data_IF_969177632370
#
_entry.id   IF_969177632370
#
_cell.length_a   1.000
_cell.length_b   1.000
_cell.length_c   1.000
_cell.angle_alpha   90.00
_cell.angle_beta   90.00
_cell.angle_gamma   90.00
#
_symmetry.space_group_name_H-M   'P 1'
#
loop_
_entity.id
_entity.type
_entity.pdbx_description
1 polymer ?
#
# COMPACT_ATOMS: atom_id res chain seq x y z
N UNK A 1 18.18 13.94 -37.35
CA UNK A 1 18.70 13.66 -36.34
C UNK A 1 17.86 13.21 -35.62
N UNK A 2 17.51 11.76 -34.58
CA UNK A 2 16.83 11.93 -33.69
C UNK A 2 17.53 12.49 -32.50
N UNK A 3 17.09 13.41 -31.59
CA UNK A 3 17.26 13.66 -30.33
C UNK A 3 17.89 12.38 -29.87
N UNK A 4 18.58 11.71 -28.80
CA UNK A 4 18.21 10.53 -28.15
C UNK A 4 17.56 10.61 -27.10
N UNK A 5 16.90 9.72 -26.63
CA UNK A 5 16.36 9.93 -25.78
C UNK A 5 16.65 9.37 -24.44
N UNK A 6 16.85 10.56 -23.84
CA UNK A 6 17.99 10.56 -22.45
C UNK A 6 16.78 9.28 -21.13
N UNK A 7 17.98 8.27 -21.82
CA UNK A 7 17.27 7.12 -20.49
C UNK A 7 17.37 7.70 -18.69
N UNK A 8 17.13 7.70 -17.65
CA UNK A 8 16.90 8.07 -16.58
C UNK A 8 18.37 7.93 -15.91
N UNK A 9 18.95 7.26 -15.97
CA UNK A 9 20.24 6.59 -16.00
C UNK A 9 21.31 8.17 -16.49
N UNK A 10 21.32 8.48 -17.86
CA UNK A 10 21.69 9.58 -18.15
C UNK A 10 21.52 10.80 -17.30
N UNK A 11 20.11 11.09 -17.56
CA UNK A 11 19.89 12.43 -16.41
C UNK A 11 20.87 12.14 -15.17
N UNK A 12 20.55 11.31 -14.27
CA UNK A 12 21.24 11.03 -12.95
C UNK A 12 22.76 10.86 -12.94
N UNK A 13 23.32 10.60 -14.11
CA UNK A 13 25.04 10.62 -14.28
C UNK A 13 25.25 11.86 -14.18
N UNK A 14 25.11 12.87 -14.64
CA UNK A 14 25.27 14.22 -14.62
C UNK A 14 25.21 14.96 -13.30
N UNK A 15 26.12 15.73 -13.41
CA UNK A 15 26.60 16.30 -11.56
C UNK A 15 25.01 17.28 -11.19
N UNK A 16 23.88 16.98 -11.66
CA UNK A 16 22.65 18.32 -11.56
C UNK A 16 22.16 18.29 -10.52
N UNK A 17 22.69 17.64 -9.18
CA UNK A 17 22.45 18.07 -7.84
C UNK A 17 23.67 19.37 -7.64
N UNK A 18 24.38 19.53 -8.04
CA UNK A 18 25.65 21.01 -7.96
C UNK A 18 24.84 22.29 -8.42
N UNK A 19 23.87 21.84 -9.42
CA UNK A 19 23.37 23.22 -9.89
C UNK A 19 22.02 23.14 -9.72
N UNK A 20 21.43 22.46 -9.16
CA UNK A 20 19.76 22.20 -8.31
C UNK A 20 19.79 23.18 -7.87
N UNK A 21 18.22 24.00 -7.72
CA UNK A 21 17.75 24.75 -6.61
C UNK A 21 17.59 24.27 -5.64
N UNK A 22 17.91 24.63 -4.19
CA UNK A 22 17.35 23.57 -3.23
C UNK A 22 16.29 24.28 -2.23
N UNK A 23 15.39 23.58 -2.05
CA UNK A 23 14.64 24.10 -1.14
C UNK A 23 14.62 23.17 0.42
N UNK A 24 15.00 24.03 1.80
CA UNK A 24 14.97 23.50 2.74
C UNK A 24 16.53 22.22 2.51
N UNK A 25 17.24 22.29 2.12
CA UNK A 25 18.56 21.46 1.91
C UNK A 25 18.04 20.01 0.58
N UNK A 26 17.31 20.27 0.44
CA UNK A 26 16.42 19.24 -0.81
C UNK A 26 16.61 19.68 -1.99
N UNK A 27 17.52 19.06 -3.01
CA UNK A 27 18.21 19.27 -4.42
C UNK A 27 16.67 19.24 -5.35
N UNK A 28 16.17 19.97 -5.40
CA UNK A 28 14.94 20.15 -6.50
C UNK A 28 15.10 19.95 -8.15
N UNK A 29 14.42 19.23 -8.91
CA UNK A 29 15.27 18.80 -10.40
C UNK A 29 14.16 18.98 -11.01
N UNK A 30 14.57 20.06 -12.08
CA UNK A 30 13.12 20.81 -12.74
C UNK A 30 12.59 20.14 -13.36
N UNK A 31 12.55 18.85 -14.03
CA UNK A 31 11.46 18.11 -14.67
C UNK A 31 11.00 17.15 -13.18
N UNK A 32 11.11 17.56 -12.11
CA UNK A 32 10.18 16.96 -10.85
C UNK A 32 9.09 17.87 -10.77
N UNK A 33 9.49 19.13 -11.03
CA UNK A 33 8.56 20.48 -11.28
C UNK A 33 7.31 20.30 -12.46
N UNK A 34 7.41 19.65 -13.33
CA UNK A 34 6.86 19.56 -13.95
C UNK A 34 5.66 18.75 -13.94
N UNK A 35 4.01 19.61 -14.73
CA UNK A 35 3.06 18.36 -14.60
C UNK A 35 3.03 17.87 -15.99
N UNK A 36 2.07 17.11 -16.45
CA UNK A 36 2.60 16.28 -17.87
C UNK A 36 2.15 17.09 -18.77
N UNK A 37 1.09 18.17 -18.65
CA UNK A 37 0.79 19.06 -19.75
C UNK A 37 2.24 19.87 -20.30
N UNK A 38 2.44 20.38 -18.93
CA UNK A 38 3.99 20.99 -19.18
C UNK A 38 4.41 20.35 -19.96
N UNK A 39 5.32 18.99 -19.41
CA UNK A 39 6.38 18.33 -19.76
C UNK A 39 6.00 17.96 -21.54
N UNK A 40 4.79 17.53 -21.84
CA UNK A 40 4.24 17.58 -23.63
C UNK A 40 4.43 18.72 -24.13
N UNK A 41 4.50 19.99 -24.00
CA UNK A 41 4.45 21.01 -24.49
C UNK A 41 5.72 21.51 -24.45
N UNK A 42 6.57 20.95 -23.56
CA UNK A 42 7.95 21.15 -23.92
C UNK A 42 8.58 20.70 -24.63
N UNK A 43 8.38 19.40 -24.80
CA UNK A 43 8.85 18.27 -25.89
C UNK A 43 8.05 18.64 -27.27
N UNK A 44 6.84 18.85 -27.31
CA UNK A 44 6.44 19.50 -29.01
C UNK A 44 7.32 20.25 -29.47
N UNK A 45 7.89 21.22 -28.83
CA UNK A 45 8.94 22.00 -29.56
C UNK A 45 10.08 21.25 -29.88
N UNK A 46 10.64 20.22 -28.98
CA UNK A 46 12.09 19.19 -29.12
C UNK A 46 12.35 18.16 -29.68
N UNK A 47 11.02 17.73 -29.59
CA UNK A 47 10.96 16.01 -30.28
C UNK A 47 10.45 16.11 -31.43
N UNK A 48 11.45 15.49 -31.94
CA UNK A 48 10.30 14.89 -33.66
C UNK A 48 9.21 14.04 -33.53
N UNK A 49 8.97 12.93 -32.26
CA UNK A 49 8.14 12.10 -32.33
C UNK A 49 7.74 12.07 -30.46
N UNK A 50 6.30 12.24 -30.83
CA UNK A 50 5.49 12.35 -29.47
C UNK A 50 5.17 11.04 -28.79
N UNK A 51 4.80 10.04 -29.95
CA UNK A 51 4.46 8.54 -29.62
C UNK A 51 4.47 8.06 -28.61
N UNK A 52 5.74 8.07 -28.18
CA UNK A 52 6.26 7.55 -26.59
C UNK A 52 5.99 8.03 -25.69
N UNK A 53 5.92 9.36 -25.63
CA UNK A 53 5.14 10.11 -24.77
C UNK A 53 3.43 9.82 -23.90
N UNK A 54 2.81 9.97 -25.31
CA UNK A 54 1.42 9.83 -25.25
C UNK A 54 1.49 8.36 -24.44
N UNK A 55 1.98 7.46 -24.81
CA UNK A 55 1.84 5.83 -24.57
C UNK A 55 2.41 5.47 -23.01
N UNK A 56 3.17 6.52 -22.82
CA UNK A 56 3.44 6.77 -21.24
C UNK A 56 2.21 6.79 -20.45
N UNK A 57 1.97 8.34 -20.33
CA UNK A 57 0.69 8.83 -19.89
C UNK A 57 0.11 8.21 -19.80
N UNK A 58 -0.95 7.42 -21.54
CA UNK A 58 -1.81 6.54 -21.48
C UNK A 58 -1.67 5.34 -20.11
N UNK A 59 -0.89 5.16 -20.34
CA UNK A 59 -0.44 3.95 -19.59
C UNK A 59 -0.77 4.04 -17.74
N UNK A 60 0.00 4.84 -17.76
CA UNK A 60 0.06 5.51 -15.81
C UNK A 60 -1.59 6.01 -15.63
N UNK A 61 -2.25 6.73 -16.83
CA UNK A 61 -3.69 7.13 -16.50
C UNK A 61 -4.58 5.93 -16.55
N UNK A 62 -4.39 4.81 -17.06
CA UNK A 62 -5.23 3.80 -16.99
C UNK A 62 -4.81 2.87 -15.92
N UNK A 63 -3.65 2.75 -15.30
CA UNK A 63 -3.44 2.33 -14.30
C UNK A 63 -3.91 3.30 -12.78
N UNK A 64 -3.74 4.15 -13.35
CA UNK A 64 -4.64 5.02 -12.07
C UNK A 64 -5.93 4.67 -11.88
N UNK A 65 -6.46 5.15 -12.93
CA UNK A 65 -8.44 4.78 -13.23
C UNK A 65 -8.85 3.19 -12.48
N UNK A 66 -7.73 2.23 -12.78
CA UNK A 66 -8.35 0.97 -12.20
C UNK A 66 -7.99 0.40 -11.11
N UNK A 67 -7.16 1.64 -10.55
CA UNK A 67 -6.58 1.48 -8.65
C UNK A 67 -7.41 2.16 -8.06
N UNK A 68 -7.80 3.28 -8.65
CA UNK A 68 -8.84 4.16 -7.98
C UNK A 68 -10.33 3.58 -7.91
N UNK A 69 -10.86 2.94 -9.03
CA UNK A 69 -11.84 2.23 -8.95
C UNK A 69 -12.38 0.86 -7.69
N UNK A 70 -11.01 0.40 -7.05
CA UNK A 70 -10.76 -0.22 -6.63
C UNK A 70 -10.59 0.42 -4.72
N UNK A 71 -9.89 1.23 -4.79
CA UNK A 71 -9.77 1.73 -3.59
C UNK A 71 -11.33 2.59 -3.29
N UNK A 72 -11.98 3.34 -4.19
CA UNK A 72 -13.23 3.74 -3.97
C UNK A 72 -14.24 2.37 -3.39
N UNK A 73 -14.25 1.69 -4.01
CA UNK A 73 -14.58 -0.08 -3.68
C UNK A 73 -14.73 -0.22 -1.95
N UNK A 74 -13.27 -0.19 -1.87
CA UNK A 74 -12.49 -0.70 -0.58
C UNK A 74 -13.59 0.60 0.56
N UNK A 75 -13.10 1.80 0.46
CA UNK A 75 -13.49 2.87 1.02
C UNK A 75 -15.25 2.40 1.01
N UNK A 76 -15.93 2.53 0.57
CA UNK A 76 -17.56 1.92 0.67
C UNK A 76 -17.43 0.85 1.70
N UNK A 77 -16.52 -0.11 1.38
CA UNK A 77 -16.99 -1.46 2.40
C UNK A 77 -16.27 -0.89 3.80
N UNK A 78 -15.43 -0.41 3.50
CA UNK A 78 -14.61 0.11 5.10
C UNK A 78 -15.77 0.96 6.20
N UNK A 79 -15.92 2.06 5.32
CA UNK A 79 -17.09 2.66 5.62
C UNK A 79 -18.09 1.84 6.45
N UNK A 80 -19.03 0.94 5.70
CA UNK A 80 -19.48 0.26 6.32
C UNK A 80 -19.33 -0.61 7.13
N UNK A 81 -18.16 -1.30 7.27
CA UNK A 81 -17.43 -1.91 8.47
C UNK A 81 -17.57 -1.20 9.55
N UNK A 82 -16.59 0.28 9.70
CA UNK A 82 -16.95 0.92 10.76
C UNK A 82 -18.23 1.31 11.14
N UNK A 83 -19.47 1.84 10.33
CA UNK A 83 -20.36 1.76 11.08
C UNK A 83 -21.16 0.69 11.72
N UNK A 84 -20.79 -0.47 11.57
CA UNK A 84 -21.09 -1.59 12.20
C UNK A 84 -20.45 -1.73 13.65
N UNK A 85 -18.89 -1.42 13.73
CA UNK A 85 -17.90 -1.92 14.24
C UNK A 85 -16.93 -0.71 14.31
N UNK A 86 -17.25 0.57 15.26
CA UNK A 86 -16.58 1.67 15.06
C UNK A 86 -15.22 1.87 15.85
N UNK A 87 -15.10 0.88 16.86
CA UNK A 87 -13.69 0.57 17.51
C UNK A 87 -13.49 -0.75 17.28
N UNK A 88 -13.23 -1.35 15.93
CA UNK A 88 -12.76 -2.19 15.28
C UNK A 88 -11.55 -1.35 14.41
N UNK A 89 -10.15 -1.80 14.75
CA UNK A 89 -8.82 -1.09 14.22
C UNK A 89 -8.49 -1.46 12.69
N UNK A 90 -9.09 -2.56 12.43
CA UNK A 90 -8.62 -3.11 11.34
C UNK A 90 -10.24 -2.01 10.16
N UNK A 91 -10.77 -2.09 10.55
CA UNK A 91 -12.01 -0.71 9.82
C UNK A 91 -11.49 0.15 9.66
N UNK A 92 -10.74 0.99 10.70
CA UNK A 92 -9.73 2.17 10.62
C UNK A 92 -8.52 2.13 9.81
N UNK A 93 -7.75 0.63 10.18
CA UNK A 93 -6.52 1.21 9.06
C UNK A 93 -7.02 0.78 7.71
N UNK A 94 -8.14 0.27 7.19
CA UNK A 94 -8.33 -0.38 5.81
C UNK A 94 -8.90 1.57 5.50
N UNK A 95 -9.73 1.98 6.05
CA UNK A 95 -10.41 3.35 5.59
C UNK A 95 -9.04 4.26 4.90
N UNK A 96 -8.23 4.62 6.51
CA UNK A 96 -7.33 5.30 6.01
C UNK A 96 -6.36 4.72 4.92
N UNK A 97 -6.08 3.62 4.63
CA UNK A 97 -5.76 2.85 3.48
C UNK A 97 -6.29 3.10 1.78
N UNK A 98 -7.86 3.37 1.74
CA UNK A 98 -8.41 3.32 0.95
C UNK A 98 -8.56 5.26 0.69
N UNK A 99 -8.54 5.41 1.62
CA UNK A 99 -8.36 7.28 1.72
C UNK A 99 -7.68 8.01 0.75
N UNK A 100 -6.08 7.46 1.11
CA UNK A 100 -4.94 7.71 0.84
C UNK A 100 -4.63 7.34 -0.69
N UNK A 101 -5.37 6.04 -0.51
CA UNK A 101 -5.58 5.51 -2.28
C UNK A 101 -6.39 6.33 -3.60
N UNK A 102 -7.65 6.67 -2.93
CA UNK A 102 -8.61 8.25 -3.36
C UNK A 102 -7.48 9.42 -3.54
N UNK A 103 -6.81 9.86 -2.39
CA UNK A 103 -6.33 11.08 -3.13
C UNK A 103 -5.33 10.94 -3.60
N UNK A 104 -4.10 9.64 -3.54
CA UNK A 104 -3.44 9.51 -4.83
C UNK A 104 -3.84 9.53 -6.16
N UNK A 105 -4.76 9.31 -6.18
CA UNK A 105 -5.85 8.77 -7.57
C UNK A 105 -6.15 10.10 -7.77
N UNK A 106 -6.45 10.89 -7.44
CA UNK A 106 -7.19 12.57 -6.85
C UNK A 106 -5.35 13.24 -7.97
N UNK A 107 -4.58 13.54 -6.89
CA UNK A 107 -3.48 14.07 -7.15
C UNK A 107 -3.09 13.62 -8.76
N UNK A 108 -3.13 12.05 -9.05
CA UNK A 108 -2.41 11.58 -10.36
C UNK A 108 -3.52 12.33 -11.71
N UNK A 109 -4.70 12.35 -11.45
CA UNK A 109 -5.56 13.05 -12.29
C UNK A 109 -5.50 14.73 -12.11
N UNK A 110 -4.91 15.33 -11.36
CA UNK A 110 -4.58 16.80 -11.04
C UNK A 110 -3.05 16.76 -11.83
N UNK A 111 -2.11 16.07 -11.67
CA UNK A 111 -0.89 15.79 -12.77
C UNK A 111 -1.12 15.77 -14.13
N UNK A 112 -2.16 14.93 -14.72
CA UNK A 112 -2.46 14.93 -15.78
C UNK A 112 -3.55 15.74 -17.20
N UNK A 113 -3.60 16.73 -15.65
CA UNK A 113 -4.36 17.48 -15.99
C UNK A 113 -3.95 18.90 -16.00
N UNK A 114 -2.70 19.12 -15.74
CA UNK A 114 -1.99 20.37 -15.34
C UNK A 114 -1.82 21.15 -14.25
N UNK A 115 -2.44 20.24 -13.00
CA UNK A 115 -2.72 20.61 -11.97
C UNK A 115 -1.50 20.58 -10.74
N UNK A 116 -0.96 19.52 -10.88
CA UNK A 116 0.13 19.01 -9.23
C UNK A 116 1.19 19.05 -9.89
N UNK A 117 2.14 18.60 -9.56
CA UNK A 117 3.58 18.50 -10.01
C UNK A 117 3.90 17.22 -10.08
N UNK A 118 4.97 16.55 -10.80
CA UNK A 118 5.35 15.16 -10.26
C UNK A 118 5.77 14.94 -9.21
N UNK A 119 6.33 15.70 -8.10
CA UNK A 119 7.19 15.64 -7.14
C UNK A 119 6.02 15.46 -6.16
N UNK A 120 4.98 16.23 -6.28
CA UNK A 120 3.96 16.21 -5.17
C UNK A 120 3.19 14.95 -5.25
N UNK A 121 2.88 14.31 -6.33
CA UNK A 121 2.32 13.37 -6.84
C UNK A 121 3.58 12.03 -6.38
N UNK A 122 4.60 11.75 -6.59
CA UNK A 122 5.55 11.40 -5.76
C UNK A 122 5.78 11.16 -3.96
N UNK A 123 5.47 12.33 -4.01
CA UNK A 123 5.51 12.60 -1.84
C UNK A 123 4.59 12.15 -1.25
N UNK A 124 3.80 12.18 -2.24
CA UNK A 124 2.37 11.69 -1.45
C UNK A 124 1.97 10.04 -2.05
N UNK A 125 2.53 9.72 -2.94
CA UNK A 125 2.74 7.99 -3.32
C UNK A 125 3.92 7.32 -2.49
N UNK A 126 4.92 8.02 -1.97
CA UNK A 126 5.75 7.02 -0.80
C UNK A 126 4.83 7.42 0.77
N UNK A 127 4.35 8.89 1.25
CA UNK A 127 3.57 8.88 2.27
C UNK A 127 2.54 7.92 2.38
N UNK A 128 1.68 8.00 1.44
CA UNK A 128 0.50 7.01 1.68
C UNK A 128 0.72 5.35 1.61
N UNK A 129 2.36 5.03 1.00
CA UNK A 129 2.72 3.51 0.91
C UNK A 129 3.42 3.26 2.20
N UNK A 130 3.94 4.46 3.00
CA UNK A 130 4.27 4.01 4.41
C UNK A 130 3.10 3.77 5.29
N UNK A 131 2.23 4.45 5.10
CA UNK A 131 0.80 4.50 5.49
C UNK A 131 -0.08 3.03 5.74
N UNK A 132 0.46 2.70 4.58
CA UNK A 132 -0.24 1.58 3.99
C UNK A 132 0.07 0.41 5.09
N UNK A 133 2.03 0.31 4.32
CA UNK A 133 2.82 -0.32 5.54
C UNK A 133 2.10 -0.03 7.24
N UNK A 134 2.03 0.59 7.82
CA UNK A 134 1.87 0.82 8.65
C UNK A 134 0.58 0.32 8.79
N UNK A 135 -0.57 0.21 8.27
CA UNK A 135 -2.12 -0.11 8.40
C UNK A 135 -1.81 -1.79 8.66
N UNK A 136 -0.82 -2.06 7.91
CA UNK A 136 -0.62 -3.71 7.83
C UNK A 136 -0.25 -4.03 9.12
N UNK A 137 0.94 -3.49 8.94
CA UNK A 137 1.41 -3.97 10.29
C UNK A 137 0.62 -3.93 11.98
N UNK A 138 0.21 -3.07 12.00
CA UNK A 138 -0.68 -3.12 13.10
C UNK A 138 -1.92 -4.08 13.28
N UNK A 139 -2.74 -4.14 11.77
CA UNK A 139 -3.29 -6.02 11.91
C UNK A 139 -3.00 -7.15 12.14
N UNK A 140 -1.86 -7.11 11.24
CA UNK A 140 -1.19 -8.18 11.64
C UNK A 140 -0.28 -8.80 13.29
N UNK A 141 0.07 -7.47 13.69
CA UNK A 141 0.45 -7.60 15.05
C UNK A 141 -1.03 -7.60 15.99
N UNK A 142 -2.01 -7.22 15.89
CA UNK A 142 -3.16 -7.51 16.47
C UNK A 142 -3.87 -8.70 16.59
N UNK A 143 -3.73 -9.15 15.20
CA UNK A 143 -3.45 -10.82 15.25
C UNK A 143 -2.91 -12.13 15.92
N UNK A 144 -1.31 -11.40 15.45
CA UNK A 144 -0.67 -11.86 16.46
C UNK A 144 -0.64 -12.49 17.91
N UNK A 145 -1.05 -11.22 18.65
CA UNK A 145 -0.94 -10.79 19.53
C UNK A 145 -2.34 -11.15 20.45
N UNK A 146 -3.61 -11.57 20.15
CA UNK A 146 -4.50 -12.21 20.34
C UNK A 146 -4.23 -13.63 19.88
N UNK A 147 -3.39 -14.18 19.34
CA UNK A 147 -3.24 -15.61 18.89
C UNK A 147 -2.10 -16.32 20.01
N UNK A 148 -0.98 -15.06 20.60
CA UNK A 148 -0.13 -15.61 21.50
C UNK A 148 -0.23 -15.00 22.87
N UNK A 149 -1.61 -15.27 23.23
CA UNK A 149 -2.33 -14.99 24.98
C UNK A 149 -1.79 -13.84 25.35
N UNK A 150 -1.91 -12.69 24.36
CA UNK A 150 -1.79 -11.48 25.14
C UNK A 150 -0.32 -11.09 25.68
N UNK A 151 1.21 -11.80 24.77
CA UNK A 151 2.13 -11.99 25.09
C UNK A 151 2.54 -10.23 24.78
N UNK A 152 2.91 -9.21 25.85
CA UNK A 152 3.42 -8.11 25.80
C UNK A 152 4.56 -7.30 24.62
N UNK A 153 5.27 -8.10 24.36
CA UNK A 153 6.39 -7.88 23.98
C UNK A 153 5.94 -8.07 22.73
N UNK A 154 5.23 -8.24 22.13
CA UNK A 154 4.95 -8.37 20.03
C UNK A 154 4.31 -7.41 20.08
N UNK A 155 3.72 -6.33 21.31
CA UNK A 155 3.70 -4.85 21.22
C UNK A 155 4.76 -4.08 20.97
N UNK A 156 6.09 -4.16 21.32
CA UNK A 156 7.13 -3.23 21.59
C UNK A 156 7.40 -3.59 20.28
N UNK A 157 7.91 -4.80 19.52
CA UNK A 157 8.85 -5.05 18.38
C UNK A 157 8.44 -4.54 17.11
N UNK A 158 7.25 -4.86 16.81
CA UNK A 158 7.08 -3.87 15.51
C UNK A 158 7.43 -2.24 15.80
N UNK A 159 6.92 -1.81 16.86
CA UNK A 159 7.31 0.19 17.33
C UNK A 159 8.55 0.04 17.30
N UNK A 160 9.56 -0.82 17.66
CA UNK A 160 11.34 -0.74 17.04
C UNK A 160 11.24 -1.00 15.63
N UNK A 161 10.72 -1.94 14.84
CA UNK A 161 10.96 -2.03 13.87
C UNK A 161 10.35 -1.38 12.91
N UNK A 162 9.47 -0.06 13.09
CA UNK A 162 8.73 0.75 12.38
C UNK A 162 9.70 2.07 12.26
N UNK A 163 10.24 2.15 13.75
CA UNK A 163 11.36 3.20 13.71
C UNK A 163 12.93 2.95 12.80
N UNK A 164 12.68 1.67 12.33
CA UNK A 164 13.86 1.63 11.76
C UNK A 164 13.27 2.13 9.67
N UNK A 165 11.99 1.70 9.56
CA UNK A 165 11.21 2.08 8.33
C UNK A 165 11.04 3.77 8.05
N UNK A 166 10.67 4.29 9.01
CA UNK A 166 10.84 5.83 8.97
C UNK A 166 12.09 6.35 8.45
N UNK A 167 12.80 6.58 9.64
CA UNK A 167 14.12 7.17 8.39
C UNK A 167 14.19 7.01 7.27
N UNK A 168 14.00 5.65 6.41
CA UNK A 168 14.24 4.83 5.59
C UNK A 168 13.36 5.81 4.45
N UNK A 169 12.19 6.10 4.69
CA UNK A 169 11.06 6.32 4.43
C UNK A 169 10.87 8.14 4.06
N UNK A 170 11.39 9.01 5.41
CA UNK A 170 12.03 9.97 5.54
C UNK A 170 13.26 10.54 4.38
N UNK A 171 14.49 9.54 4.61
CA UNK A 171 15.43 9.46 3.44
C UNK A 171 15.02 9.94 1.75
N UNK A 172 14.06 9.08 1.56
CA UNK A 172 12.52 8.64 0.42
C UNK A 172 12.47 9.76 0.00
N UNK A 173 11.90 10.75 0.53
CA UNK A 173 11.19 11.95 0.80
C UNK A 173 12.20 13.01 -0.66
N UNK A 174 13.39 12.76 0.29
CA UNK A 174 14.14 14.07 -0.01
C UNK A 174 14.68 13.57 -1.96
N UNK A 175 14.10 12.64 -2.03
CA UNK A 175 15.01 12.19 -3.67
C UNK A 175 13.89 12.68 -4.84
N UNK A 176 14.79 12.91 -5.77
CA UNK A 176 14.18 14.00 -6.89
C UNK A 176 12.87 13.26 -8.11
N UNK A 177 12.14 13.60 -8.00
CA UNK A 177 11.31 13.07 -8.46
C UNK A 177 11.47 13.47 -10.34
N UNK A 178 10.73 13.08 -11.52
CA UNK A 178 11.22 13.00 -12.63
C UNK A 178 9.92 12.55 -13.93
N UNK A 179 9.65 13.63 -14.59
CA UNK A 179 9.01 13.28 -15.33
C UNK A 179 9.40 12.74 -16.94
N UNK A 180 9.73 11.47 -17.01
CA UNK A 180 10.62 11.05 -18.25
C UNK A 180 9.30 10.65 -19.22
N UNK A 181 9.13 10.43 -20.71
CA UNK A 181 8.56 10.50 -21.79
C UNK A 181 7.81 9.01 -21.35
N UNK A 182 8.56 7.97 -21.78
CA UNK A 182 8.30 6.40 -21.75
C UNK A 182 7.47 6.13 -20.70
N UNK A 183 8.05 6.54 -19.43
CA UNK A 183 7.45 5.87 -18.11
C UNK A 183 6.46 6.62 -17.29
N UNK A 184 6.45 7.88 -17.92
CA UNK A 184 5.64 9.14 -16.70
C UNK A 184 6.01 9.98 -15.46
N UNK A 185 5.79 10.29 -14.74
CA UNK A 185 6.20 10.13 -13.46
C UNK A 185 6.96 9.39 -12.45
N UNK A 186 8.18 9.68 -12.45
CA UNK A 186 9.05 8.44 -11.95
C UNK A 186 9.78 9.00 -10.87
N UNK A 187 10.12 8.18 -9.50
CA UNK A 187 10.80 8.96 -8.71
C UNK A 187 12.51 8.36 -9.02
N UNK A 188 13.16 9.27 -8.88
CA UNK A 188 15.18 8.91 -9.54
C UNK A 188 15.57 8.60 -7.97
N UNK A 189 15.42 6.96 -7.61
CA UNK A 189 15.40 6.34 -6.85
C UNK A 189 17.49 5.94 -7.25
N UNK A 190 17.97 6.12 -6.25
CA UNK A 190 19.33 5.51 -6.19
C UNK A 190 19.32 4.42 -6.27
N UNK A 191 19.96 3.35 -6.60
CA UNK A 191 20.41 1.74 -7.63
C UNK A 191 20.58 1.30 -6.03
N UNK A 192 20.72 1.38 -5.25
CA UNK A 192 21.16 0.97 -3.51
C UNK A 192 19.53 1.37 -2.74
N UNK A 193 18.75 1.95 -3.25
CA UNK A 193 17.62 2.14 -2.54
C UNK A 193 16.38 1.00 -2.64
N UNK A 194 16.10 -0.22 -3.49
CA UNK A 194 15.61 -1.03 -3.32
C UNK A 194 16.16 -2.05 -2.69
N UNK A 195 17.34 -1.87 -2.76
CA UNK A 195 17.85 -2.82 -1.42
C UNK A 195 17.76 -2.41 -0.08
N UNK A 196 18.05 -1.21 0.55
CA UNK A 196 17.59 -0.88 1.54
C UNK A 196 16.39 -1.28 1.88
N UNK A 197 15.16 -0.77 1.02
CA UNK A 197 13.90 -0.77 2.03
C UNK A 197 13.56 -2.36 1.82
N UNK A 198 14.54 -3.84 0.88
CA UNK A 198 14.13 -4.72 1.12
C UNK A 198 14.49 -4.98 1.95
N UNK A 199 15.75 -4.69 2.85
CA UNK A 199 16.62 -4.94 3.91
C UNK A 199 15.97 -4.28 4.99
N UNK A 200 14.86 -2.92 5.23
CA UNK A 200 14.18 -2.91 6.16
C UNK A 200 12.54 -4.06 6.51
N UNK A 201 12.15 -3.67 5.16
CA UNK A 201 10.84 -4.73 5.21
C UNK A 201 11.06 -6.42 5.59
N UNK A 202 12.06 -6.80 5.00
CA UNK A 202 12.36 -8.29 5.23
C UNK A 202 11.90 -8.69 6.51
N UNK A 203 12.71 -8.10 7.34
CA UNK A 203 12.63 -8.61 8.92
C UNK A 203 11.45 -8.31 9.32
N UNK A 204 10.84 -7.67 9.22
CA UNK A 204 9.28 -7.24 9.67
C UNK A 204 8.59 -8.97 9.05
N UNK A 205 8.38 -8.76 7.65
CA UNK A 205 7.89 -10.02 6.66
C UNK A 205 8.08 -11.29 7.62
N UNK A 206 9.58 -11.57 7.72
CA UNK A 206 10.04 -12.66 8.82
C UNK A 206 9.33 -12.99 9.44
N UNK A 207 9.55 -12.17 10.66
CA UNK A 207 8.93 -12.17 11.58
C UNK A 207 7.40 -12.48 12.20
N UNK A 208 7.02 -11.61 11.18
CA UNK A 208 5.40 -11.86 10.91
C UNK A 208 4.82 -13.47 10.38
N UNK A 209 5.66 -14.10 9.71
CA UNK A 209 5.49 -15.28 8.89
C UNK A 209 5.92 -15.86 9.84
N UNK A 210 6.87 -16.35 10.44
CA UNK A 210 6.59 -16.87 11.59
C UNK A 210 6.48 -17.53 12.71
N UNK A 211 5.62 -15.87 12.97
CA UNK A 211 4.39 -15.94 14.11
C UNK A 211 3.60 -16.68 13.82
N UNK A 212 2.78 -16.34 12.42
CA UNK A 212 1.55 -16.93 12.00
C UNK A 212 1.70 -18.35 11.86
N UNK A 213 2.86 -19.25 11.06
CA UNK A 213 3.51 -20.47 11.20
C UNK A 213 3.04 -21.09 12.28
N UNK A 214 3.71 -20.53 13.32
CA UNK A 214 3.67 -20.89 15.04
C UNK A 214 2.24 -21.21 15.00
N UNK A 215 1.35 -19.99 15.11
CA UNK A 215 0.11 -19.94 15.02
C UNK A 215 -0.84 -20.86 14.89
N UNK A 216 -0.32 -20.74 13.36
CA UNK A 216 -1.18 -22.58 12.20
C UNK A 216 -0.68 -23.71 13.11
N UNK A 217 0.54 -23.70 13.37
CA UNK A 217 0.96 -25.14 13.93
C UNK A 217 0.25 -25.58 15.40
N UNK A 218 0.45 -24.60 16.00
CA UNK A 218 -0.63 -24.73 17.62
C UNK A 218 -2.14 -24.90 16.79
N UNK A 219 -2.31 -24.83 16.48
CA UNK A 219 -4.11 -24.73 16.31
C UNK A 219 -4.39 -26.06 15.49
N UNK A 220 -3.27 -26.06 14.33
CA UNK A 220 -3.42 -27.74 13.78
C UNK A 220 -3.24 -28.77 14.70
N UNK A 221 -2.68 -28.48 15.62
CA UNK A 221 -2.24 -29.34 16.79
C UNK A 221 -3.36 -30.27 17.26
N UNK A 222 -3.72 -28.63 17.81
CA UNK A 222 -4.80 -28.33 18.75
C UNK A 222 -6.50 -28.85 18.05
N UNK A 223 -6.66 -28.45 17.38
CA UNK A 223 -7.94 -28.89 17.31
C UNK A 223 -8.32 -30.14 15.83
N UNK A 224 -6.98 -31.12 15.46
CA UNK A 224 -7.27 -31.94 14.73
C UNK A 224 -7.64 -31.82 12.98
N UNK A 225 -7.07 -31.97 11.63
CA UNK A 225 -7.33 -31.97 10.77
C UNK A 225 -9.06 -31.39 10.18
N UNK A 226 -10.07 -32.16 10.54
CA UNK A 226 -11.81 -31.93 10.07
C UNK A 226 -11.87 -30.34 10.62
N UNK A 227 -11.44 -30.03 12.11
CA UNK A 227 -11.55 -28.36 12.20
C UNK A 227 -11.03 -27.51 12.14
N UNK A 228 -9.69 -27.65 11.25
CA UNK A 228 -8.91 -27.02 10.90
C UNK A 228 -8.92 -26.73 9.50
N UNK A 229 -9.35 -27.48 8.74
CA UNK A 229 -10.21 -27.15 7.47
C UNK A 229 -10.80 -25.97 7.02
N UNK A 230 -11.63 -25.96 8.33
CA UNK A 230 -12.62 -25.05 8.49
C UNK A 230 -12.10 -23.35 8.98
N UNK A 231 -11.09 -23.70 9.82
CA UNK A 231 -10.58 -22.28 10.22
C UNK A 231 -9.90 -21.81 9.30
N UNK A 232 -8.83 -22.61 8.61
CA UNK A 232 -7.70 -22.92 7.98
C UNK A 232 -8.17 -21.93 6.51
N UNK A 233 -9.20 -22.17 6.08
CA UNK A 233 -9.87 -21.60 4.85
C UNK A 233 -9.86 -20.31 4.81
N UNK A 234 -10.83 -19.36 6.18
CA UNK A 234 -11.12 -18.10 5.65
C UNK A 234 -9.92 -17.07 6.12
N UNK A 235 -9.57 -17.60 7.54
CA UNK A 235 -8.38 -16.46 7.54
C UNK A 235 -6.73 -16.62 7.79
N UNK A 236 -6.35 -17.60 7.50
CA UNK A 236 -4.98 -18.27 7.72
C UNK A 236 -4.70 -18.02 6.14
N UNK A 237 -5.33 -18.42 5.13
CA UNK A 237 -5.11 -17.93 3.55
C UNK A 237 -4.93 -16.90 3.20
N UNK A 238 -6.03 -16.01 3.54
CA UNK A 238 -5.69 -14.45 3.58
C UNK A 238 -4.45 -13.80 3.63
N UNK A 239 -4.00 -14.32 5.32
CA UNK A 239 -3.22 -13.65 5.91
C UNK A 239 -1.50 -14.12 5.12
N UNK A 240 -1.34 -15.56 4.76
CA UNK A 240 -0.11 -16.16 4.01
C UNK A 240 -0.34 -15.40 2.70
N UNK A 241 -1.40 -15.41 1.81
CA UNK A 241 -1.40 -14.50 0.50
C UNK A 241 -0.65 -13.28 0.51
N UNK A 242 -1.32 -12.26 1.80
CA UNK A 242 -0.80 -11.13 2.14
C UNK A 242 0.71 -11.22 2.36
N UNK A 243 1.06 -11.79 3.39
CA UNK A 243 2.65 -12.56 3.35
C UNK A 243 3.25 -12.83 1.63
N UNK A 244 3.12 -13.28 1.62
CA UNK A 244 3.10 -14.38 -0.08
C UNK A 244 3.44 -12.64 -0.91
N UNK A 245 2.31 -12.36 -1.20
CA UNK A 245 2.42 -10.95 -2.41
C UNK A 245 3.23 -9.68 -1.96
N UNK A 246 3.32 -9.43 -0.65
CA UNK A 246 4.10 -8.87 0.18
C UNK A 246 5.52 -8.85 -0.38
N UNK A 247 6.23 -10.40 -0.55
CA UNK A 247 7.55 -10.82 -0.41
C UNK A 247 7.67 -11.01 -1.83
N UNK A 248 7.04 -11.18 -2.74
CA UNK A 248 6.95 -11.09 -4.28
C UNK A 248 6.67 -9.65 -5.02
N UNK A 249 6.24 -8.84 -3.90
CA UNK A 249 6.11 -7.33 -4.73
C UNK A 249 7.53 -6.75 -3.87
N UNK A 250 7.90 -7.08 -2.72
CA UNK A 250 9.37 -6.36 -2.86
C UNK A 250 10.58 -7.03 -3.45
N UNK A 251 10.40 -7.97 -3.58
CA UNK A 251 11.40 -8.74 -4.36
C UNK A 251 11.63 -8.35 -5.93
N UNK A 252 10.65 -8.09 -6.75
CA UNK A 252 10.14 -7.30 -8.05
C UNK A 252 11.22 -6.19 -7.70
N UNK A 253 10.68 -5.33 -6.90
CA UNK A 253 11.30 -3.75 -6.36
C UNK A 253 12.97 -3.86 -6.47
N UNK A 254 13.40 -4.78 -5.48
CA UNK A 254 14.62 -5.21 -5.01
C UNK A 254 15.31 -5.17 -5.74
N UNK A 255 15.21 -6.36 -6.68
CA UNK A 255 15.87 -6.75 -7.61
C UNK A 255 15.60 -6.21 -9.05
N UNK A 256 14.67 -5.20 -9.25
CA UNK A 256 14.07 -4.49 -10.56
C UNK A 256 13.77 -5.00 -11.77
N UNK A 257 13.13 -6.26 -11.93
CA UNK A 257 12.71 -7.62 -12.43
C UNK A 257 12.51 -6.25 -13.76
N UNK A 258 11.01 -5.68 -13.65
CA UNK A 258 11.10 -4.71 -14.49
C UNK A 258 12.12 -3.15 -15.46
N UNK A 259 12.92 -3.13 -14.48
CA UNK A 259 14.17 -1.50 -14.99
C UNK A 259 13.05 -1.14 -14.22
N UNK A 260 13.49 0.37 -14.85
CA UNK A 260 12.55 1.66 -14.55
C UNK A 260 11.09 1.59 -14.25
N UNK A 261 10.50 0.58 -14.41
CA UNK A 261 8.79 0.05 -14.44
C UNK A 261 8.88 -0.72 -13.13
N UNK A 262 9.59 -1.04 -12.00
CA UNK A 262 9.56 -1.56 -11.12
C UNK A 262 9.20 -1.24 -10.11
N UNK A 263 8.68 0.53 -10.20
CA UNK A 263 7.99 1.13 -9.49
C UNK A 263 6.28 0.24 -9.05
N UNK A 264 5.70 -0.16 -10.33
CA UNK A 264 4.81 -0.76 -10.47
C UNK A 264 4.26 -1.93 -9.53
N UNK A 265 5.17 -2.80 -9.31
CA UNK A 265 4.97 -3.65 -7.91
C UNK A 265 5.09 -3.12 -6.90
N UNK A 266 4.93 -1.97 -6.97
CA UNK A 266 5.03 -0.92 -5.64
C UNK A 266 3.23 -0.53 -4.98
N UNK A 267 2.70 -0.28 -6.62
CA UNK A 267 1.06 0.14 -6.50
C UNK A 267 0.64 -1.20 -6.56
N UNK A 268 0.86 -2.10 -7.12
CA UNK A 268 0.05 -3.54 -7.18
C UNK A 268 0.10 -4.22 -5.78
N UNK A 269 1.31 -3.53 -5.22
CA UNK A 269 1.12 -4.05 -3.63
C UNK A 269 0.28 -3.30 -2.43
N UNK A 270 0.44 -1.93 -2.92
CA UNK A 270 -0.97 -1.40 -2.01
C UNK A 270 -1.93 -1.71 -2.78
N UNK A 271 -2.41 -1.79 -3.76
CA UNK A 271 -3.66 -2.67 -4.55
C UNK A 271 -4.13 -3.71 -3.99
N UNK A 272 -3.19 -4.67 -4.23
CA UNK A 272 -3.45 -6.31 -3.17
C UNK A 272 -4.05 -5.89 -1.57
N UNK A 273 -3.36 -5.25 -1.29
CA UNK A 273 -2.97 -5.16 0.39
C UNK A 273 -4.11 -4.98 0.61
N UNK A 274 -4.94 -4.02 0.13
CA UNK A 274 -6.26 -2.72 0.35
C UNK A 274 -7.49 -3.71 0.07
N UNK A 275 -7.57 -4.75 -0.73
CA UNK A 275 -8.49 -5.70 -1.45
C UNK A 275 -8.24 -6.75 -0.20
N UNK A 276 -7.21 -7.16 0.16
CA UNK A 276 -7.03 -8.30 1.14
C UNK A 276 -7.60 -8.13 2.38
N UNK A 277 -6.87 -6.97 2.48
CA UNK A 277 -7.72 -6.19 3.85
C UNK A 277 -8.88 -6.09 3.97
N UNK A 278 -9.76 -6.08 3.35
CA UNK A 278 -11.22 -6.14 3.11
C UNK A 278 -12.10 -7.02 3.14
N UNK A 279 -11.28 -8.20 2.62
CA UNK A 279 -11.77 -9.87 1.91
C UNK A 279 -11.75 -10.79 3.45
N UNK A 280 -10.43 -9.89 4.12
CA UNK A 280 -10.01 -10.47 5.49
C UNK A 280 -11.43 -10.31 6.31
N UNK A 281 -12.20 -9.02 6.43
CA UNK A 281 -12.76 -8.17 7.43
C UNK A 281 -14.04 -8.86 7.38
N UNK A 282 -14.53 -8.97 5.96
CA UNK A 282 -15.47 -9.12 5.81
C UNK A 282 -16.82 -11.08 6.02
N UNK A 283 -16.11 -11.92 6.32
CA UNK A 283 -16.05 -13.31 6.67
C UNK A 283 -16.76 -12.93 8.53
N UNK A 284 -16.07 -12.15 8.99
CA UNK A 284 -15.94 -11.94 10.39
C UNK A 284 -17.55 -10.88 10.58
N UNK A 285 -18.28 -10.41 10.18
CA UNK A 285 -19.54 -9.89 9.84
C UNK A 285 -20.76 -10.72 9.55
N UNK A 286 -20.41 -11.52 8.64
CA UNK A 286 -21.62 -12.82 8.40
C UNK A 286 -21.74 -13.30 9.80
N UNK A 287 -20.36 -13.90 10.58
CA UNK A 287 -20.37 -14.82 11.62
C UNK A 287 -21.12 -14.25 12.65
N UNK A 288 -21.43 -12.74 12.93
CA UNK A 288 -22.17 -12.17 13.94
C UNK A 288 -23.34 -11.75 13.95
N UNK A 289 -24.39 -12.23 12.42
CA UNK A 289 -25.61 -11.95 12.09
C UNK A 289 -26.37 -13.54 12.64
N UNK A 290 -25.21 -14.27 12.50
CA UNK A 290 -25.95 -15.77 12.76
C UNK A 290 -25.92 -16.50 14.60
N UNK A 291 -24.89 -15.51 14.91
CA UNK A 291 -25.11 -15.77 16.46
C UNK A 291 -25.41 -14.36 17.06
N UNK A 292 -26.21 -13.38 16.97
CA UNK A 292 -27.43 -13.02 17.43
C UNK A 292 -28.11 -13.87 18.02
N UNK A 293 -28.34 -13.91 19.29
CA UNK A 293 -29.10 -14.99 19.95
C UNK A 293 -30.65 -13.93 19.69
N UNK A 294 -31.63 -14.36 18.89
CA UNK A 294 -32.84 -14.02 18.71
C UNK A 294 -33.35 -14.36 20.05
N UNK A 295 -33.69 -12.81 20.48
CA UNK A 295 -33.87 -12.18 21.65
C UNK A 295 -35.45 -13.18 21.57
N UNK A 296 -35.04 -14.23 22.63
CA UNK A 296 -36.57 -15.37 22.26
C UNK A 296 -37.16 -13.78 23.21
N UNK A 297 -38.08 -13.68 22.15
CA UNK A 297 -39.64 -13.30 22.69
C UNK A 297 -40.05 -13.96 23.63
N UNK A 298 -39.65 -14.54 24.74
CA UNK A 298 -40.16 -15.43 25.78
C UNK A 298 -41.47 -14.52 26.57
N UNK A 299 -42.30 -13.77 25.79
CA UNK A 299 -43.65 -13.59 26.84
C UNK A 299 -43.94 -14.64 27.60
N UNK A 300 -42.92 -14.81 29.09
CA UNK A 300 -43.57 -15.72 30.08
C UNK A 300 -44.93 -14.56 30.10
N UNK A 301 -45.84 -15.20 29.89
CA UNK A 301 -47.28 -15.19 30.54
C UNK A 301 -46.92 -15.86 31.86
N UNK A 302 -46.99 -14.57 32.61
CA UNK A 302 -47.15 -14.71 34.17
C UNK A 302 -48.80 -15.22 34.31
N UNK A 303 -49.08 -16.21 34.70
CA UNK A 303 -50.50 -16.02 35.61
C UNK A 303 -50.58 -15.30 36.66
N UNK A 304 -51.43 -14.51 36.64
CA UNK A 304 -52.49 -14.04 37.46
C UNK A 304 -52.36 -14.88 38.57
N UNK A 305 -51.63 -15.01 39.93
CA UNK A 305 -52.12 -15.79 41.14
C UNK A 305 -53.26 -14.67 41.30
N UNK A 306 -55.04 -15.07 41.52
CA UNK A 306 -56.15 -14.43 42.60
C UNK A 306 -55.48 -14.24 44.14
N UNK A 307 -56.25 -13.03 44.59
CA UNK A 307 -56.87 -13.77 46.07
C UNK A 307 -57.75 -13.50 46.24
#
# INVERSE_FOLDING_TARGET
MSSPVLTSAQILSQPWEQNATRYMGIALHPLGELNAYEYIKQMEQTATDMSPYYLGFFFEATLAFTVCGVYVRNAFVSISLLRERPTAIPGWCSLFEALSGITWCSLHGSFLLGGVSCRSVQWYSRFGAALSNMCIVVVLLQKAYLAQKRQRWLLITPFVMSFTVLPIAGFGITWPALVVGKYGCIAALPSYFPWLLLASEMPFILVCSYLFSSVAYRQYRNFGSKAWEHLARDSIQIMCYLILTNTLCLMGVGFKILGPYSGIFYTVRCFLNSTLFVQHIQPLRKKRGYNRPRAHSSSVNRPLFGK
#
